data_IF_390182315837
#
_entry.id   IF_390182315837
#
_cell.length_a   1.000
_cell.length_b   1.000
_cell.length_c   1.000
_cell.angle_alpha   90.00
_cell.angle_beta   90.00
_cell.angle_gamma   90.00
#
_symmetry.space_group_name_H-M   'P 1'
#
loop_
_entity.id
_entity.type
_entity.pdbx_description
1 polymer ?
#
# COMPACT_ATOMS: atom_id res chain seq x y z
N UNK A 1 71.76 -12.85 41.03
CA UNK A 1 70.47 -12.88 41.85
C UNK A 1 69.41 -11.61 41.80
N UNK A 2 68.24 -11.41 41.88
CA UNK A 2 67.00 -10.84 41.82
C UNK A 2 67.16 -8.89 41.38
N UNK A 3 66.47 -8.54 41.05
CA UNK A 3 64.67 -9.02 41.34
C UNK A 3 64.17 -8.24 39.85
N UNK A 4 63.51 -9.08 38.83
CA UNK A 4 62.56 -7.86 37.88
C UNK A 4 61.47 -7.30 39.01
N UNK A 5 61.15 -6.11 39.25
CA UNK A 5 59.82 -5.26 39.55
C UNK A 5 58.97 -5.41 38.50
N UNK A 6 58.00 -6.26 38.22
CA UNK A 6 56.88 -5.11 37.07
C UNK A 6 55.54 -5.08 38.01
N UNK A 7 55.79 -4.32 37.78
CA UNK A 7 54.47 -2.78 38.66
C UNK A 7 53.51 -3.12 37.20
N UNK A 8 52.48 -3.75 37.41
CA UNK A 8 51.45 -3.88 37.26
C UNK A 8 50.34 -3.43 38.44
N UNK A 9 50.11 -1.92 37.35
CA UNK A 9 49.35 -1.00 38.43
C UNK A 9 48.06 -1.36 38.28
N UNK A 10 46.89 -1.31 39.39
CA UNK A 10 45.69 -1.65 39.12
C UNK A 10 44.91 -1.23 38.12
N UNK A 11 44.15 -1.98 37.21
CA UNK A 11 43.64 -1.71 35.74
C UNK A 11 41.97 -1.15 36.00
N UNK A 12 42.32 0.30 36.50
CA UNK A 12 40.71 0.89 36.40
C UNK A 12 39.64 0.27 35.42
N UNK A 13 38.68 0.00 36.42
CA UNK A 13 37.43 -0.44 35.34
C UNK A 13 37.03 0.63 34.51
N UNK A 14 37.62 0.51 33.13
CA UNK A 14 36.61 1.23 32.07
C UNK A 14 35.12 1.54 32.19
N UNK A 15 34.40 2.73 32.50
CA UNK A 15 33.46 2.78 32.59
C UNK A 15 32.41 2.29 31.71
N UNK A 16 31.40 1.24 31.24
CA UNK A 16 30.65 1.36 30.58
C UNK A 16 30.66 2.02 29.18
N UNK A 17 30.94 2.14 27.92
CA UNK A 17 30.73 2.98 27.01
C UNK A 17 29.30 2.76 26.48
N UNK A 18 28.76 4.25 27.39
CA UNK A 18 27.35 4.68 27.23
C UNK A 18 26.58 4.49 26.00
N UNK A 19 27.47 4.45 24.70
CA UNK A 19 26.65 4.68 23.21
C UNK A 19 26.03 5.02 23.04
N UNK A 20 24.53 3.87 24.17
CA UNK A 20 23.09 3.40 23.54
C UNK A 20 22.56 4.93 24.54
N UNK A 21 23.17 5.61 25.57
CA UNK A 21 22.28 6.45 26.07
C UNK A 21 23.09 8.12 25.03
N UNK A 22 23.75 7.76 24.24
CA UNK A 22 24.18 8.93 23.19
C UNK A 22 22.45 9.38 22.70
N UNK A 23 22.46 10.90 23.18
CA UNK A 23 21.25 11.66 22.31
C UNK A 23 20.85 11.26 20.93
N UNK A 24 21.83 10.97 20.08
CA UNK A 24 22.31 10.63 18.66
C UNK A 24 21.45 9.27 18.31
N UNK A 25 21.94 8.74 19.39
CA UNK A 25 21.13 6.99 19.17
C UNK A 25 20.48 6.52 19.59
N UNK A 26 19.68 7.79 20.34
CA UNK A 26 18.38 7.46 21.05
C UNK A 26 17.21 8.11 19.70
N UNK A 27 17.95 9.34 19.29
CA UNK A 27 17.00 9.69 18.08
C UNK A 27 17.15 8.96 17.16
N UNK A 28 17.77 8.31 16.61
CA UNK A 28 18.15 7.60 15.33
C UNK A 28 16.70 6.22 16.14
N UNK A 29 17.12 5.47 17.13
CA UNK A 29 16.48 4.40 17.55
C UNK A 29 15.01 5.33 17.05
N UNK A 30 14.53 6.49 17.92
CA UNK A 30 13.20 6.77 17.80
C UNK A 30 12.72 7.04 16.04
N UNK A 31 13.48 7.45 15.28
CA UNK A 31 13.40 7.50 14.00
C UNK A 31 13.24 6.20 13.38
N UNK A 32 13.72 5.20 13.49
CA UNK A 32 13.88 3.67 13.38
C UNK A 32 12.47 3.31 13.70
N UNK A 33 11.84 3.31 14.94
CA UNK A 33 10.71 3.20 15.58
C UNK A 33 9.27 3.78 14.86
N UNK A 34 9.70 5.06 14.67
CA UNK A 34 8.31 5.75 13.89
C UNK A 34 8.39 5.18 12.80
N UNK A 35 9.56 5.26 11.50
CA UNK A 35 9.66 4.45 10.15
C UNK A 35 8.86 3.05 10.33
N UNK A 36 9.44 2.38 11.50
CA UNK A 36 8.67 0.78 11.46
C UNK A 36 7.29 0.65 11.56
N UNK A 37 6.53 1.64 12.47
CA UNK A 37 5.73 1.99 12.54
C UNK A 37 4.59 2.35 11.89
N UNK A 38 5.13 3.51 10.96
CA UNK A 38 4.56 3.83 9.57
C UNK A 38 4.17 2.48 8.58
N UNK A 39 5.82 1.95 8.78
CA UNK A 39 5.80 0.85 7.53
C UNK A 39 4.53 -0.38 7.74
N UNK A 40 4.55 -0.89 9.14
CA UNK A 40 3.92 -1.67 9.72
C UNK A 40 2.33 -1.48 9.14
N UNK A 41 1.73 0.38 9.69
CA UNK A 41 0.72 0.58 9.88
C UNK A 41 -0.08 0.50 7.87
N UNK A 42 0.88 1.13 7.59
CA UNK A 42 0.79 1.34 5.35
C UNK A 42 0.50 -0.14 4.94
N UNK A 43 1.19 -1.51 5.48
CA UNK A 43 0.93 -3.10 5.34
C UNK A 43 -0.39 -3.04 5.32
N UNK A 44 -0.67 -3.06 7.06
CA UNK A 44 -1.81 -3.50 7.67
C UNK A 44 -2.94 -3.17 6.71
N UNK A 45 -2.93 -1.36 6.49
CA UNK A 45 -4.08 -0.12 5.84
C UNK A 45 -3.95 -0.79 4.23
N UNK A 46 -2.82 -1.61 3.61
CA UNK A 46 -2.85 -2.38 2.68
C UNK A 46 -3.93 -3.18 1.99
N UNK A 47 -3.90 -4.14 2.80
CA UNK A 47 -4.93 -5.23 3.09
C UNK A 47 -6.14 -4.96 2.76
N UNK A 48 -6.68 -3.60 3.76
CA UNK A 48 -8.26 -3.59 4.09
C UNK A 48 -8.46 -2.75 2.87
N UNK A 49 -7.73 -2.34 1.81
CA UNK A 49 -8.11 -2.01 0.68
C UNK A 49 -8.12 -2.39 -0.42
N UNK A 50 -7.36 -3.97 -0.14
CA UNK A 50 -7.67 -4.96 -1.26
C UNK A 50 -8.92 -5.36 -1.34
N UNK A 51 -9.44 -5.79 -2.50
CA UNK A 51 -11.28 -6.34 -2.56
C UNK A 51 -10.69 -8.23 -2.46
N UNK A 52 -11.11 -9.03 -1.32
CA UNK A 52 -11.11 -10.68 -1.74
C UNK A 52 -10.96 -10.65 -3.07
N UNK A 53 -11.72 -10.59 -4.13
CA UNK A 53 -11.92 -11.30 -4.92
C UNK A 53 -10.52 -11.02 -6.34
N UNK A 54 -9.65 -10.04 -5.29
CA UNK A 54 -8.44 -9.75 -6.01
C UNK A 54 -7.61 -10.47 -5.71
N UNK A 55 -7.56 -10.86 -3.89
CA UNK A 55 -6.56 -11.61 -3.66
C UNK A 55 -6.94 -13.19 -4.23
N UNK A 56 -7.51 -13.57 -4.52
CA UNK A 56 -7.40 -15.02 -5.18
C UNK A 56 -6.68 -15.04 -6.74
N UNK A 57 -6.55 -13.81 -7.30
CA UNK A 57 -6.36 -13.50 -9.05
C UNK A 57 -4.75 -13.34 -8.86
N UNK A 58 -4.44 -12.85 -7.63
CA UNK A 58 -2.92 -12.26 -7.05
C UNK A 58 -2.22 -13.88 -6.56
N UNK A 59 -3.21 -14.41 -5.89
CA UNK A 59 -2.15 -15.66 -5.56
C UNK A 59 -1.87 -16.47 -6.95
N UNK A 60 -2.33 -16.67 -8.15
CA UNK A 60 -2.13 -17.34 -8.95
C UNK A 60 -0.74 -16.70 -9.57
N UNK A 61 0.51 -15.47 -9.32
CA UNK A 61 1.24 -14.83 -9.57
C UNK A 61 1.29 -14.18 -11.22
N UNK A 62 0.19 -14.28 -11.98
CA UNK A 62 -0.23 -14.00 -13.07
C UNK A 62 -0.32 -12.39 -13.12
N UNK A 63 0.02 -11.59 -13.71
CA UNK A 63 -0.27 -10.25 -14.29
C UNK A 63 -2.12 -10.15 -14.35
N UNK A 64 -3.12 -9.00 -13.92
CA UNK A 64 -4.08 -8.76 -13.62
C UNK A 64 -4.65 -7.41 -13.88
N UNK A 65 -5.88 -7.30 -14.46
CA UNK A 65 -5.84 -5.84 -14.50
C UNK A 65 -6.43 -5.40 -12.90
N UNK A 66 -6.60 -4.33 -12.77
CA UNK A 66 -6.91 -3.40 -11.46
C UNK A 66 -7.42 -2.08 -11.74
N UNK A 67 -8.71 -1.56 -10.76
CA UNK A 67 -8.92 -0.46 -10.72
C UNK A 67 -8.68 -0.02 -9.66
N UNK A 68 -8.12 1.09 -9.36
CA UNK A 68 -7.63 1.99 -8.20
C UNK A 68 -8.40 3.20 -8.11
N UNK A 69 -9.24 3.15 -6.97
CA UNK A 69 -9.97 4.07 -6.19
C UNK A 69 -9.14 4.95 -5.75
N UNK A 70 -9.42 6.87 -5.84
CA UNK A 70 -8.78 7.56 -5.08
C UNK A 70 -9.91 8.03 -4.58
N UNK A 71 -9.85 8.96 -3.40
CA UNK A 71 -10.38 9.27 -2.84
C UNK A 71 -10.98 10.69 -3.51
N UNK A 72 -10.08 11.28 -4.50
CA UNK A 72 -10.27 12.52 -5.22
C UNK A 72 -10.47 12.48 -6.80
N UNK A 73 -10.98 13.39 -7.52
CA UNK A 73 -10.56 12.86 -8.91
C UNK A 73 -9.04 12.69 -9.77
N UNK A 74 -7.87 11.64 -10.32
CA UNK A 74 -6.85 11.56 -10.50
C UNK A 74 -6.27 12.95 -11.46
N UNK A 75 -5.23 13.47 -10.98
CA UNK A 75 -4.51 14.54 -11.48
C UNK A 75 -3.57 13.60 -12.26
N UNK A 76 -2.67 14.82 -13.08
CA UNK A 76 -1.73 14.08 -14.29
C UNK A 76 -0.82 13.05 -13.19
N UNK A 77 -0.18 13.50 -12.11
CA UNK A 77 0.80 13.37 -11.25
C UNK A 77 0.20 11.42 -10.36
N UNK A 78 -0.66 11.22 -10.69
CA UNK A 78 -1.14 10.19 -10.04
C UNK A 78 -1.53 9.40 -11.44
N UNK A 79 -1.55 9.52 -12.33
CA UNK A 79 -1.78 8.79 -13.64
C UNK A 79 -0.41 7.90 -14.35
N UNK A 80 0.64 9.41 -14.07
CA UNK A 80 2.26 8.88 -14.36
C UNK A 80 2.87 8.14 -13.66
N UNK A 81 2.79 8.24 -12.14
CA UNK A 81 3.01 7.44 -11.43
C UNK A 81 2.56 5.87 -11.34
N UNK A 82 0.99 5.83 -11.77
CA UNK A 82 0.50 4.60 -12.16
C UNK A 82 1.17 4.00 -13.46
N UNK A 83 1.22 4.87 -14.50
CA UNK A 83 1.82 4.07 -15.38
C UNK A 83 3.48 3.71 -15.64
N UNK A 84 3.85 4.22 -14.27
CA UNK A 84 5.75 3.46 -14.08
C UNK A 84 4.80 1.91 -13.40
N UNK A 85 4.13 1.65 -13.02
CA UNK A 85 3.29 0.52 -12.28
C UNK A 85 2.63 -0.65 -12.97
N UNK A 86 2.30 -0.04 -14.55
CA UNK A 86 1.45 -0.72 -14.84
C UNK A 86 0.72 -0.32 -16.22
N UNK A 87 0.00 -1.00 -17.00
CA UNK A 87 -0.51 0.31 -18.41
C UNK A 87 -2.11 0.76 -17.97
N UNK A 88 -1.82 1.96 -17.97
CA UNK A 88 -3.15 2.86 -17.84
C UNK A 88 -4.01 2.69 -18.93
N UNK A 89 -4.88 2.53 -18.42
CA UNK A 89 -5.82 2.29 -20.05
C UNK A 89 -7.26 2.95 -20.01
N UNK A 90 -7.14 3.57 -18.97
CA UNK A 90 -8.27 4.52 -18.33
C UNK A 90 -8.40 5.46 -17.37
N UNK A 91 -9.20 6.64 -17.22
CA UNK A 91 -9.53 7.36 -16.19
C UNK A 91 -11.34 7.19 -16.68
N UNK A 92 -11.88 6.63 -15.19
CA UNK A 92 -13.57 7.21 -15.01
C UNK A 92 -13.72 8.04 -13.46
N UNK A 93 -14.22 9.18 -13.73
CA UNK A 93 -14.05 9.79 -12.47
C UNK A 93 -12.83 9.64 -11.39
N UNK A 94 -13.04 9.04 -10.54
CA UNK A 94 -11.97 8.74 -9.14
C UNK A 94 -11.06 7.28 -9.47
N UNK A 95 -11.57 6.49 -10.52
CA UNK A 95 -10.90 5.13 -10.85
C UNK A 95 -9.99 5.45 -11.91
N UNK A 96 -8.59 4.76 -11.52
CA UNK A 96 -7.59 4.63 -12.56
C UNK A 96 -7.65 3.13 -12.93
N UNK A 97 -8.00 2.36 -14.05
CA UNK A 97 -8.14 1.39 -14.65
C UNK A 97 -6.44 1.27 -14.99
N UNK A 98 -5.51 0.09 -14.72
CA UNK A 98 -4.32 -0.62 -14.65
C UNK A 98 -4.50 -2.53 -15.60
N UNK A 99 -3.60 -2.38 -16.09
CA UNK A 99 -3.91 -3.47 -16.72
C UNK A 99 -1.86 -3.96 -16.76
N UNK A 100 -2.15 -5.54 -16.53
CA UNK A 100 -0.68 -5.85 -16.58
C UNK A 100 0.29 -5.91 -15.68
N UNK A 101 -0.98 -6.01 -14.20
CA UNK A 101 0.11 -5.27 -12.80
C UNK A 101 0.18 -6.65 -11.76
N UNK A 102 1.36 -6.45 -11.82
CA UNK A 102 2.45 -7.86 -11.18
C UNK A 102 1.42 -8.27 -9.70
N UNK A 103 0.91 -9.03 -9.42
CA UNK A 103 0.89 -8.71 -7.90
C UNK A 103 1.30 -7.93 -6.75
N UNK A 104 3.03 -8.10 -6.52
CA UNK A 104 3.56 -7.30 -5.74
C UNK A 104 3.50 -6.01 -5.85
N UNK A 105 3.28 -5.38 -7.59
CA UNK A 105 3.17 -4.05 -7.80
C UNK A 105 1.79 -3.56 -7.24
N UNK A 106 0.41 -4.56 -7.35
CA UNK A 106 -0.91 -4.08 -6.56
C UNK A 106 -0.64 -3.93 -5.06
N UNK A 107 -0.18 -4.58 -4.58
CA UNK A 107 0.49 -4.63 -3.06
C UNK A 107 1.27 -2.97 -2.86
N UNK A 108 1.86 -3.00 -3.58
CA UNK A 108 2.55 -1.57 -3.35
C UNK A 108 2.17 -0.17 -3.61
N UNK A 109 0.70 -0.17 -4.60
CA UNK A 109 -0.31 0.36 -5.05
C UNK A 109 -0.92 0.91 -3.69
N UNK A 110 -1.63 -0.43 -2.95
CA UNK A 110 -2.79 -0.32 -2.34
C UNK A 110 -1.77 0.28 -0.49
N UNK A 111 -0.83 0.22 -0.49
CA UNK A 111 0.23 0.85 0.57
C UNK A 111 0.35 2.45 0.47
N UNK A 112 -0.16 3.17 -0.61
CA UNK A 112 -0.14 4.69 -0.43
C UNK A 112 -1.08 5.30 -0.33
N UNK A 113 -0.80 6.25 0.46
CA UNK A 113 -1.98 7.19 1.73
C UNK A 113 -3.16 7.59 0.47
N UNK A 114 -2.64 7.67 -0.22
CA UNK A 114 -3.98 8.54 -1.45
C UNK A 114 -4.92 7.41 -2.05
N UNK A 115 -4.38 5.70 -2.08
CA UNK A 115 -5.29 5.05 -2.77
C UNK A 115 -6.31 4.53 -1.50
N UNK A 116 -7.46 4.47 -1.96
CA UNK A 116 -8.92 4.25 -1.01
C UNK A 116 -9.50 2.55 -1.12
N UNK A 117 -9.28 2.39 -2.48
CA UNK A 117 -9.58 0.94 -2.78
C UNK A 117 -8.91 0.42 -4.11
N UNK A 118 -8.68 -0.92 -4.21
CA UNK A 118 -8.32 -1.76 -5.41
C UNK A 118 -9.20 -2.51 -5.60
N UNK A 119 -9.35 -3.25 -6.31
CA UNK A 119 -10.62 -4.03 -7.02
C UNK A 119 -10.09 -4.57 -8.33
N UNK A 120 -10.35 -5.80 -8.37
CA UNK A 120 -10.12 -6.44 -9.93
C UNK A 120 -10.82 -6.18 -10.94
N UNK A 121 -11.12 -7.60 -11.64
CA UNK A 121 -12.21 -6.90 -13.00
C UNK A 121 -13.41 -7.96 -12.52
N UNK A 122 -14.35 -8.07 -13.03
CA UNK A 122 -14.94 -6.71 -13.17
C UNK A 122 -14.64 -5.47 -12.59
N UNK A 123 -14.93 -4.41 -13.36
CA UNK A 123 -14.88 -3.03 -12.63
C UNK A 123 -15.96 -2.53 -11.71
N UNK A 124 -15.84 -1.32 -11.38
CA UNK A 124 -17.00 -0.75 -10.86
C UNK A 124 -18.11 -0.68 -11.63
N UNK A 125 -17.99 -0.45 -12.94
CA UNK A 125 -19.16 -0.38 -13.79
C UNK A 125 -19.71 -1.70 -14.16
N UNK A 126 -18.90 -3.05 -14.59
CA UNK A 126 -19.20 -4.01 -15.10
C UNK A 126 -20.58 -4.64 -13.68
N UNK A 127 -20.13 -4.36 -12.81
CA UNK A 127 -20.76 -4.49 -11.26
C UNK A 127 -22.26 -3.93 -11.75
N UNK A 128 -22.60 -2.50 -11.80
CA UNK A 128 -23.76 -1.88 -12.17
C UNK A 128 -23.95 -2.08 -13.30
N UNK A 129 -23.93 -2.66 -14.19
CA UNK A 129 -24.54 -2.96 -15.68
C UNK A 129 -25.01 -4.20 -15.38
N UNK A 130 -24.34 -5.26 -14.77
CA UNK A 130 -24.83 -6.59 -14.16
C UNK A 130 -26.06 -6.69 -13.61
N UNK A 131 -26.20 -5.09 -12.72
CA UNK A 131 -27.54 -5.19 -11.79
C UNK A 131 -28.52 -4.34 -12.37
N UNK A 132 -27.99 -3.95 -13.51
CA UNK A 132 -29.15 -3.48 -14.67
C UNK A 132 -30.01 -4.45 -15.30
N UNK A 133 -29.02 -4.86 -16.00
CA UNK A 133 -29.78 -6.15 -16.88
C UNK A 133 -30.45 -6.73 -15.89
N UNK A 134 -30.03 -7.17 -14.87
CA UNK A 134 -30.50 -8.05 -13.73
C UNK A 134 -32.10 -7.20 -13.40
N UNK A 135 -32.32 -6.49 -13.62
CA UNK A 135 -33.60 -5.48 -13.24
C UNK A 135 -34.30 -6.24 -14.26
N UNK A 136 -36.13 -6.60 -13.53
CA UNK A 136 -37.18 -6.79 -14.91
C UNK A 136 -37.24 -5.52 -15.22
N UNK A 137 -36.86 -5.20 -16.71
CA UNK A 137 -38.35 -3.93 -16.66
C UNK A 137 -39.07 -3.41 -16.73
N UNK A 138 -39.23 -2.60 -15.35
CA UNK A 138 -40.91 -2.54 -14.81
C UNK A 138 -41.74 -1.73 -16.68
N UNK A 139 -41.94 -3.02 -16.59
CA UNK A 139 -42.82 -2.82 -17.79
C UNK A 139 -44.29 -1.24 -17.20
N UNK A 140 -44.52 -0.05 -17.19
CA UNK A 140 -45.71 0.33 -17.16
C UNK A 140 -44.97 1.79 -16.12
N UNK A 141 -45.39 2.88 -17.46
CA UNK A 141 -46.17 3.76 -17.27
C UNK A 141 -46.57 4.05 -18.72
N UNK A 142 -47.66 3.54 -18.78
CA UNK A 142 -48.75 3.87 -20.25
C UNK A 142 -49.02 5.42 -19.54
N UNK A 143 -48.93 6.57 -20.76
CA UNK A 143 -49.30 7.70 -20.68
C UNK A 143 -50.81 7.76 -21.01
N UNK A 144 -51.63 7.65 -20.11
CA UNK A 144 -52.97 8.56 -20.33
C UNK A 144 -52.80 9.45 -19.81
N UNK A 145 -53.15 10.38 -20.93
CA UNK A 145 -53.64 12.11 -21.17
C UNK A 145 -55.47 11.54 -21.00
N UNK A 146 -55.96 12.16 -20.21
CA UNK A 146 -57.15 12.57 -20.66
C UNK A 146 -57.43 14.15 -20.28
#
# INVERSE_FOLDING_TARGET
MSGRRTGAGPSSPRPPRRWFLHRTVLFTAALVVAWAGWSGYASVAARQKLDPALGTALRSGQPVGIWVELPFPPEEFHIRYMQDRGTVTGVRGRWIHLTRVRPATAWSIARLYWVQRVRGEPGPQGAQESVDRGSPRRAGHAVLSV
#
